data_IF_512226976807
#
_entry.id   IF_512226976807
#
_cell.length_a   1.000
_cell.length_b   1.000
_cell.length_c   1.000
_cell.angle_alpha   90.00
_cell.angle_beta   90.00
_cell.angle_gamma   90.00
#
_symmetry.space_group_name_H-M   'P 1'
#
loop_
_entity.id
_entity.type
_entity.pdbx_description
1 polymer ?
#
# COMPACT_ATOMS: atom_id res chain seq x y z
N UNK A 1 -14.31 4.91 7.19
CA UNK A 1 -13.19 4.19 6.57
C UNK A 1 -14.51 3.52 5.12
N UNK A 2 -15.30 2.93 5.75
CA UNK A 2 -16.38 2.09 5.13
C UNK A 2 -16.89 2.85 3.59
N UNK A 3 -17.12 4.29 3.94
CA UNK A 3 -17.83 5.02 3.02
C UNK A 3 -16.65 5.12 1.50
N UNK A 4 -15.68 5.05 1.91
CA UNK A 4 -13.92 5.25 1.10
C UNK A 4 -14.10 4.18 0.31
N UNK A 5 -14.20 2.76 1.28
CA UNK A 5 -14.03 1.30 0.25
C UNK A 5 -15.01 1.09 -0.49
N UNK A 6 -15.88 1.96 -0.37
CA UNK A 6 -17.46 1.63 -1.26
C UNK A 6 -17.05 2.70 -2.21
N UNK A 7 -16.81 3.99 -2.12
CA UNK A 7 -16.67 4.60 -2.99
C UNK A 7 -15.65 4.27 -4.57
N UNK A 8 -14.60 3.55 -4.03
CA UNK A 8 -12.99 2.90 -4.57
C UNK A 8 -13.77 1.60 -5.14
N UNK A 9 -14.41 0.96 -4.70
CA UNK A 9 -15.20 -0.57 -5.09
C UNK A 9 -15.93 0.06 -6.63
N UNK A 10 -16.48 0.93 -6.07
CA UNK A 10 -17.80 1.81 -6.80
C UNK A 10 -16.74 2.06 -8.35
N UNK A 11 -16.21 2.82 -8.10
CA UNK A 11 -15.17 3.94 -8.90
C UNK A 11 -13.97 1.94 -9.92
N UNK A 12 -13.83 1.55 -9.53
CA UNK A 12 -13.73 -0.12 -10.36
C UNK A 12 -14.37 -0.70 -11.01
N UNK A 13 -15.34 -0.40 -10.53
CA UNK A 13 -16.63 -1.68 -11.35
C UNK A 13 -17.06 -0.53 -12.36
N UNK A 14 -17.45 0.99 -12.09
CA UNK A 14 -17.41 1.96 -13.08
C UNK A 14 -16.12 1.74 -14.65
N UNK A 15 -15.68 1.46 -14.72
CA UNK A 15 -13.96 1.04 -15.66
C UNK A 15 -13.55 2.63 -15.42
N UNK A 16 -13.36 3.18 -14.90
CA UNK A 16 -12.87 4.49 -14.40
C UNK A 16 -11.47 4.58 -14.43
N UNK A 17 -10.38 4.90 -15.39
CA UNK A 17 -9.38 5.03 -15.85
C UNK A 17 -8.85 5.33 -14.45
N UNK A 18 -7.77 4.75 -14.05
CA UNK A 18 -7.11 4.20 -12.74
C UNK A 18 -6.28 5.69 -12.06
N UNK A 19 -6.03 6.02 -13.03
CA UNK A 19 -5.67 7.72 -12.94
C UNK A 19 -6.27 8.59 -12.75
N UNK A 20 -7.63 8.81 -12.69
CA UNK A 20 -8.26 9.56 -11.99
C UNK A 20 -8.94 9.56 -10.51
N UNK A 21 -7.98 8.15 -10.03
CA UNK A 21 -8.10 8.46 -8.26
C UNK A 21 -7.09 8.66 -7.32
N UNK A 22 -6.59 9.53 -8.01
CA UNK A 22 -5.05 10.28 -7.49
C UNK A 22 -4.89 11.48 -6.31
N UNK A 23 -6.50 12.27 -6.27
CA UNK A 23 -6.56 12.96 -5.65
C UNK A 23 -7.49 13.08 -4.11
N UNK A 24 -8.26 11.65 -3.94
CA UNK A 24 -8.48 12.35 -3.26
C UNK A 24 -8.71 10.29 -2.58
N UNK A 25 -8.13 10.31 -0.85
CA UNK A 25 -7.76 9.07 0.07
C UNK A 25 -6.81 8.08 -0.82
N UNK A 26 -5.54 7.68 -0.35
CA UNK A 26 -5.47 6.82 -1.46
C UNK A 26 -5.56 5.40 -0.92
N UNK A 27 -6.45 5.03 -1.92
CA UNK A 27 -6.94 3.62 -1.54
C UNK A 27 -6.35 2.65 -1.21
N UNK A 28 -4.61 2.57 -1.09
CA UNK A 28 -4.06 1.40 0.00
C UNK A 28 -4.80 1.68 1.77
N UNK A 29 -4.53 3.02 1.52
CA UNK A 29 -4.83 3.44 3.49
C UNK A 29 -6.31 3.48 3.53
N UNK A 30 -7.26 3.49 2.70
CA UNK A 30 -8.73 2.98 3.15
C UNK A 30 -8.98 1.38 3.40
N UNK A 31 -8.28 0.62 2.42
CA UNK A 31 -8.28 -0.47 2.71
C UNK A 31 -7.55 -1.37 3.75
N UNK A 32 -6.25 -0.95 3.79
CA UNK A 32 -5.83 -1.08 5.41
C UNK A 32 -6.22 -0.58 6.56
N UNK A 33 -6.72 0.48 5.95
CA UNK A 33 -7.72 1.13 8.02
C UNK A 33 -9.02 0.01 7.80
N UNK A 34 -9.35 -0.53 6.85
CA UNK A 34 -10.51 -1.46 6.61
C UNK A 34 -10.23 -2.98 6.78
N UNK A 35 -8.71 -3.15 6.99
CA UNK A 35 -8.13 -4.79 7.02
C UNK A 35 -8.32 -5.46 6.68
N UNK A 36 -8.95 -4.61 5.19
CA UNK A 36 -8.64 -5.39 3.82
C UNK A 36 -7.54 -5.66 2.96
N UNK A 37 -6.93 -6.15 3.59
CA UNK A 37 -5.20 -6.74 3.73
C UNK A 37 -4.83 -7.29 2.22
N UNK A 38 -5.60 -8.19 1.52
CA UNK A 38 -5.33 -8.86 0.82
C UNK A 38 -6.15 -7.37 -0.23
N UNK A 39 -6.73 -6.92 -0.50
CA UNK A 39 -7.06 -5.81 -1.33
C UNK A 39 -5.87 -4.59 -1.56
N UNK A 40 -5.41 -4.41 -0.45
CA UNK A 40 -3.96 -3.99 -0.41
C UNK A 40 -3.07 -4.59 -1.66
N UNK A 41 -2.69 -5.88 -1.00
CA UNK A 41 -1.89 -6.58 -1.93
C UNK A 41 -2.51 -6.46 -3.29
N UNK A 42 -3.21 -6.71 -3.44
CA UNK A 42 -3.05 -6.58 -5.07
C UNK A 42 -3.35 -5.14 -5.88
N UNK A 43 -3.93 -4.36 -5.13
CA UNK A 43 -3.44 -3.31 -5.57
C UNK A 43 -2.12 -2.56 -5.27
N UNK A 44 -1.17 -2.60 -4.29
CA UNK A 44 -0.16 -2.44 -4.37
C UNK A 44 0.72 -3.47 -5.71
N UNK A 45 0.49 -4.69 -6.00
CA UNK A 45 1.04 -5.36 -7.01
C UNK A 45 0.75 -4.74 -7.99
N UNK A 46 -0.83 -4.39 -8.62
CA UNK A 46 -0.98 -3.73 -9.60
C UNK A 46 -0.69 -2.59 -10.07
N UNK A 47 -0.01 -1.62 -9.00
CA UNK A 47 0.47 -0.47 -9.24
C UNK A 47 1.77 -0.32 -9.75
N UNK A 48 2.55 -1.30 -8.56
CA UNK A 48 3.95 -1.63 -8.77
C UNK A 48 4.04 -2.07 -10.09
N UNK A 49 3.45 -3.11 -11.01
CA UNK A 49 3.47 -3.46 -12.65
C UNK A 49 3.12 -2.53 -13.32
N UNK A 50 1.46 -1.91 -13.13
CA UNK A 50 1.53 -1.03 -14.38
C UNK A 50 2.27 0.73 -14.05
N UNK A 51 2.35 0.83 -13.40
CA UNK A 51 3.02 2.55 -13.52
C UNK A 51 4.52 3.23 -12.94
N UNK A 52 4.81 1.76 -12.55
CA UNK A 52 6.44 2.16 -12.11
C UNK A 52 6.25 2.25 -10.79
N UNK A 53 6.92 1.62 -9.67
CA UNK A 53 6.81 1.77 -8.39
C UNK A 53 6.82 2.91 -7.66
N UNK A 54 6.16 3.18 -6.90
CA UNK A 54 5.46 4.77 -6.24
C UNK A 54 6.17 4.01 -4.85
N UNK A 55 7.09 4.89 -3.64
CA UNK A 55 7.09 4.53 -2.50
C UNK A 55 6.54 4.56 -1.77
N UNK A 56 4.74 5.06 -1.58
CA UNK A 56 3.88 4.36 -1.21
C UNK A 56 3.29 3.06 -1.47
N UNK A 57 3.39 2.65 -2.61
CA UNK A 57 2.91 1.19 -3.07
C UNK A 57 3.66 0.07 -2.17
N UNK A 58 4.66 -0.07 -2.39
CA UNK A 58 5.98 -0.59 -1.67
C UNK A 58 5.51 -0.76 0.12
N UNK A 59 5.43 0.23 0.77
CA UNK A 59 5.06 1.17 1.87
C UNK A 59 3.87 0.31 2.40
N UNK A 60 2.72 0.27 1.90
CA UNK A 60 1.54 -0.01 2.39
C UNK A 60 1.48 -1.95 1.88
N UNK A 61 2.14 -1.92 1.14
CA UNK A 61 2.61 -3.77 1.01
C UNK A 61 3.59 -4.37 2.02
N UNK A 62 4.39 -3.59 2.02
CA UNK A 62 5.30 -3.88 3.32
C UNK A 62 4.18 -4.04 5.03
N UNK A 63 3.15 -2.88 4.91
CA UNK A 63 2.26 -2.70 6.06
C UNK A 63 1.39 -3.92 5.85
N UNK A 64 0.86 -4.18 5.08
CA UNK A 64 -0.11 -5.07 4.98
C UNK A 64 0.56 -7.02 4.60
N UNK A 65 1.44 -7.35 4.78
CA UNK A 65 2.18 -8.58 4.47
C UNK A 65 2.76 -8.20 6.30
N UNK A 66 3.15 -7.79 7.06
CA UNK A 66 3.48 -7.31 8.28
C UNK A 66 2.16 -7.81 8.94
N UNK A 67 0.98 -7.04 8.60
CA UNK A 67 -0.30 -7.21 9.38
C UNK A 67 -0.99 -8.95 9.18
N UNK A 68 -0.61 -9.38 7.89
CA UNK A 68 -1.19 -10.81 7.56
C UNK A 68 -0.11 -11.54 8.54
N UNK A 69 0.79 -11.79 8.90
CA UNK A 69 2.36 -12.45 9.06
C UNK A 69 2.45 -13.09 7.73
N UNK A 70 2.76 -12.23 6.73
CA UNK A 70 3.35 -13.11 5.61
C UNK A 70 4.91 -12.46 5.50
N UNK A 71 5.66 -12.79 4.76
CA UNK A 71 7.17 -12.89 4.66
C UNK A 71 7.52 -11.81 3.76
N UNK A 72 8.92 -11.25 3.91
CA UNK A 72 8.48 -9.91 2.45
C UNK A 72 8.77 -8.40 3.01
N UNK A 73 8.27 -8.53 4.41
CA UNK A 73 7.52 -7.14 4.75
C UNK A 73 8.90 -5.90 5.10
N UNK A 74 9.81 -6.40 5.36
CA UNK A 74 10.91 -5.40 5.42
C UNK A 74 11.41 -5.38 4.09
N UNK A 75 11.56 -6.63 3.27
CA UNK A 75 11.96 -6.35 1.63
C UNK A 75 11.34 -4.83 0.77
N UNK A 76 9.67 -5.40 1.44
CA UNK A 76 8.77 -4.03 0.94
C UNK A 76 9.13 -2.69 1.22
N UNK A 77 9.49 -2.20 2.70
CA UNK A 77 9.95 -0.98 3.09
C UNK A 77 11.20 -0.93 2.89
N UNK A 78 12.11 -1.32 2.51
CA UNK A 78 13.66 -1.04 1.69
C UNK A 78 13.38 -0.55 0.14
N UNK A 79 12.74 -1.29 -0.61
CA UNK A 79 12.50 -0.97 -1.68
C UNK A 79 11.82 0.53 -1.98
N UNK A 80 10.66 0.79 -0.87
CA UNK A 80 9.86 2.04 -0.71
C UNK A 80 11.49 2.96 -0.39
N UNK A 81 11.95 3.09 0.14
CA UNK A 81 13.49 3.78 0.78
C UNK A 81 14.14 3.52 -0.66
N UNK A 82 14.71 2.82 -1.40
CA UNK A 82 15.46 2.50 -2.97
C UNK A 82 14.44 4.00 -4.08
N UNK A 83 13.30 3.68 -3.66
CA UNK A 83 12.26 4.64 -4.64
C UNK A 83 12.43 6.04 -3.65
N UNK A 84 12.35 6.31 -2.13
CA UNK A 84 12.66 7.03 -1.65
C UNK A 84 13.60 6.95 -0.38
N UNK A 85 14.66 7.83 -0.24
CA UNK A 85 15.51 7.38 0.59
C UNK A 85 14.76 8.09 1.84
N UNK A 86 14.47 9.38 1.73
CA UNK A 86 13.71 10.05 2.89
C UNK A 86 12.02 9.64 3.23
N UNK A 87 11.82 8.65 2.51
CA UNK A 87 10.55 8.65 3.31
C UNK A 87 10.27 7.81 4.22
N UNK A 88 10.37 8.81 5.66
CA UNK A 88 10.24 8.61 7.11
C UNK A 88 9.45 7.54 7.16
N UNK A 89 8.15 7.12 6.99
CA UNK A 89 6.93 6.04 6.98
C UNK A 89 7.72 4.85 7.38
N UNK A 90 8.65 4.60 5.35
CA UNK A 90 9.09 3.03 5.58
C UNK A 90 10.42 2.95 6.75
N UNK A 91 11.53 3.68 6.99
CA UNK A 91 11.77 3.26 7.76
C UNK A 91 11.68 3.16 9.20
N UNK A 92 10.62 3.86 9.59
CA UNK A 92 9.94 4.19 11.20
C UNK A 92 9.70 2.35 10.73
N UNK A 93 9.02 2.02 10.06
CA UNK A 93 8.14 1.00 10.08
C UNK A 93 9.64 -0.83 9.67
N UNK A 94 10.44 0.04 8.98
CA UNK A 94 11.36 -1.10 8.99
C UNK A 94 12.35 -1.29 10.01
N UNK A 95 12.46 -0.25 10.84
CA UNK A 95 13.02 -0.23 12.49
C UNK A 95 12.41 -0.82 13.36
N UNK A 96 10.72 -0.96 13.32
CA UNK A 96 9.99 -1.38 14.23
C UNK A 96 10.07 -2.61 14.01
N UNK A 97 9.88 -2.94 12.63
CA UNK A 97 10.20 -4.87 12.52
C UNK A 97 11.28 -5.30 13.24
N UNK A 98 12.45 -4.56 13.05
CA UNK A 98 13.94 -5.53 13.28
C UNK A 98 13.99 -5.30 15.30
N UNK A 99 13.08 -4.45 15.86
CA UNK A 99 12.71 -4.50 17.05
C UNK A 99 11.69 -5.74 17.82
N UNK A 100 11.17 -6.02 16.99
CA UNK A 100 10.44 -7.54 17.11
C UNK A 100 10.59 -8.79 16.89
N UNK A 101 11.93 -9.18 16.37
CA UNK A 101 12.82 -10.36 16.68
C UNK A 101 13.31 -10.39 17.71
#
# INVERSE_FOLDING_TARGET
>A
FDAATAAFDKARTLGLHWRRLWYQFTPFEAYYAAGRYQDVLDLTEATINGTGGLEEAYYYRGLALHATGQNGAAEAFQAALEYNPNFAPAADALAALANQQ
#
